data_IF_434293873972
#
_entry.id   IF_434293873972
#
_cell.length_a   1.000
_cell.length_b   1.000
_cell.length_c   1.000
_cell.angle_alpha   90.00
_cell.angle_beta   90.00
_cell.angle_gamma   90.00
#
_symmetry.space_group_name_H-M   'P 1'
#
loop_
_entity.id
_entity.type
_entity.pdbx_description
1 polymer ?
#
# COMPACT_ATOMS: atom_id res chain seq x y z
N UNK A 1 -37.89 -42.75 67.06
CA UNK A 1 -39.33 -43.13 67.06
C UNK A 1 -39.75 -44.15 66.39
N UNK A 2 -40.67 -44.98 66.51
CA UNK A 2 -40.91 -45.93 65.82
C UNK A 2 -41.37 -45.69 64.61
N UNK A 3 -41.31 -46.40 63.55
CA UNK A 3 -41.88 -46.59 61.71
C UNK A 3 -42.25 -48.20 62.25
N UNK A 4 -43.64 -48.04 60.67
CA UNK A 4 -43.34 -49.49 59.86
C UNK A 4 -43.05 -49.87 59.28
N UNK A 5 -42.35 -51.35 58.82
CA UNK A 5 -41.79 -51.60 57.92
C UNK A 5 -42.60 -51.80 56.57
N UNK A 6 -42.31 -51.26 55.68
CA UNK A 6 -42.85 -51.35 54.33
C UNK A 6 -43.25 -52.85 53.78
N UNK A 7 -42.66 -54.01 54.05
CA UNK A 7 -42.61 -55.09 53.54
C UNK A 7 -43.64 -55.99 54.70
N UNK A 8 -42.96 -56.11 56.02
CA UNK A 8 -44.01 -56.87 56.76
C UNK A 8 -44.84 -55.91 57.92
N UNK A 9 -44.97 -54.70 57.73
CA UNK A 9 -45.65 -53.24 58.64
C UNK A 9 -45.58 -53.58 60.09
N UNK A 10 -44.38 -54.52 60.76
CA UNK A 10 -44.26 -54.57 62.11
C UNK A 10 -43.69 -53.21 62.44
N UNK A 11 -43.59 -53.00 63.95
CA UNK A 11 -43.12 -51.32 64.04
C UNK A 11 -41.32 -51.51 64.29
N UNK A 12 -40.47 -50.66 63.72
CA UNK A 12 -38.99 -50.63 63.78
C UNK A 12 -38.72 -49.46 64.26
N UNK A 13 -37.72 -49.67 64.85
CA UNK A 13 -36.56 -48.32 65.03
C UNK A 13 -36.72 -47.23 63.72
N UNK A 14 -36.98 -46.08 63.48
CA UNK A 14 -36.48 -45.22 62.86
C UNK A 14 -34.75 -44.90 62.40
N UNK A 15 -34.19 -45.49 63.05
CA UNK A 15 -33.24 -45.58 62.81
C UNK A 15 -32.39 -47.33 62.55
N UNK A 16 -33.33 -48.15 62.38
CA UNK A 16 -32.29 -49.57 62.00
C UNK A 16 -32.31 -49.36 60.74
N UNK A 17 -31.06 -49.86 60.38
CA UNK A 17 -30.57 -50.18 58.39
C UNK A 17 -31.07 -50.94 58.30
N UNK A 18 -31.90 -52.62 58.70
CA UNK A 18 -32.82 -53.30 58.29
C UNK A 18 -33.81 -53.72 59.08
N UNK A 19 -34.52 -54.46 58.34
CA UNK A 19 -36.08 -54.31 59.44
C UNK A 19 -35.22 -56.21 60.25
N UNK A 20 -35.58 -55.64 61.43
CA UNK A 20 -35.32 -56.94 62.74
C UNK A 20 -35.98 -58.00 62.33
N UNK A 21 -37.29 -57.59 62.22
CA UNK A 21 -38.40 -58.37 61.65
C UNK A 21 -38.08 -59.95 60.37
N UNK A 22 -38.17 -59.20 59.17
CA UNK A 22 -37.90 -60.10 57.71
C UNK A 22 -36.48 -59.40 56.82
N UNK A 23 -35.91 -58.64 57.55
CA UNK A 23 -34.78 -58.42 56.96
C UNK A 23 -34.38 -57.59 55.87
N UNK A 24 -35.93 -56.17 55.78
CA UNK A 24 -36.30 -55.33 54.43
C UNK A 24 -35.26 -54.24 54.74
N UNK A 25 -34.52 -53.83 53.77
CA UNK A 25 -33.16 -52.47 54.15
C UNK A 25 -34.12 -51.66 54.18
N UNK A 26 -34.18 -50.59 55.42
CA UNK A 26 -34.97 -49.61 55.79
C UNK A 26 -34.72 -48.09 55.62
N UNK A 27 -32.94 -48.30 55.38
CA UNK A 27 -32.14 -46.99 55.04
C UNK A 27 -31.42 -47.37 53.31
N UNK A 28 -32.42 -47.23 52.12
CA UNK A 28 -31.39 -46.75 51.27
C UNK A 28 -31.73 -45.70 50.73
N UNK A 29 -31.31 -44.38 51.71
CA UNK A 29 -30.71 -43.05 51.36
C UNK A 29 -29.61 -43.77 50.68
N UNK A 30 -29.44 -44.29 48.90
CA UNK A 30 -28.34 -44.15 48.35
C UNK A 30 -28.08 -42.62 48.11
N UNK A 31 -26.89 -42.04 49.00
CA UNK A 31 -26.68 -40.69 48.16
C UNK A 31 -25.50 -41.16 47.56
N UNK A 32 -26.38 -41.04 46.06
CA UNK A 32 -25.71 -41.20 45.13
C UNK A 32 -24.67 -39.90 44.88
N UNK A 33 -23.15 -40.33 45.54
CA UNK A 33 -21.88 -39.33 45.58
C UNK A 33 -21.56 -39.23 44.05
N UNK A 34 -22.23 -38.12 43.58
CA UNK A 34 -21.96 -37.80 42.12
C UNK A 34 -20.13 -37.88 42.12
N UNK A 35 -19.92 -38.48 41.77
CA UNK A 35 -18.23 -38.75 41.48
C UNK A 35 -18.30 -37.49 40.27
N UNK A 36 -17.71 -36.13 41.05
CA UNK A 36 -17.62 -35.29 39.84
C UNK A 36 -16.16 -36.05 39.52
N UNK A 37 -16.50 -36.76 38.40
CA UNK A 37 -14.93 -36.82 37.05
C UNK A 37 -14.04 -36.41 37.90
N UNK A 38 -13.04 -36.17 38.33
CA UNK A 38 -11.63 -35.02 38.72
C UNK A 38 -11.32 -34.97 37.37
N UNK A 39 -11.23 -34.04 36.76
CA UNK A 39 -10.41 -33.29 35.56
C UNK A 39 -9.05 -33.19 36.12
N UNK A 40 -8.67 -34.44 34.81
CA UNK A 40 -6.79 -34.10 34.89
C UNK A 40 -6.10 -33.09 35.01
N UNK A 41 -5.50 -33.46 36.47
CA UNK A 41 -4.46 -31.97 37.01
C UNK A 41 -3.51 -31.60 35.82
N UNK A 42 -3.58 -30.29 35.33
CA UNK A 42 -2.08 -30.09 34.38
C UNK A 42 -1.03 -29.75 34.70
N UNK A 43 -0.32 -30.12 33.71
CA UNK A 43 1.17 -30.05 34.31
C UNK A 43 1.35 -28.49 34.91
N UNK A 44 2.79 -28.61 35.83
CA UNK A 44 2.94 -26.82 35.78
C UNK A 44 3.70 -26.35 34.57
N UNK A 45 3.13 -25.44 35.12
CA UNK A 45 3.68 -23.91 34.14
C UNK A 45 2.89 -24.33 32.41
N UNK A 46 1.71 -25.31 32.49
CA UNK A 46 0.86 -25.84 30.88
C UNK A 46 -0.26 -24.62 30.88
N UNK A 47 -0.79 -23.99 31.76
CA UNK A 47 -1.73 -23.14 32.23
C UNK A 47 -2.94 -23.53 32.65
N UNK A 48 -4.01 -22.84 32.93
CA UNK A 48 -5.05 -23.01 34.12
C UNK A 48 -6.60 -23.35 33.18
N UNK A 49 -7.35 -23.82 33.34
CA UNK A 49 -8.51 -23.76 32.84
C UNK A 49 -9.84 -23.26 33.73
N UNK A 50 -10.33 -22.64 33.71
CA UNK A 50 -11.69 -22.31 34.76
C UNK A 50 -12.50 -22.18 34.05
N UNK A 51 -13.87 -22.72 34.60
CA UNK A 51 -15.31 -22.15 33.98
C UNK A 51 -16.01 -21.20 35.18
N UNK A 52 -16.33 -20.57 34.16
CA UNK A 52 -17.10 -19.19 34.57
C UNK A 52 -18.55 -19.86 34.91
N UNK A 53 -18.82 -19.71 36.07
CA UNK A 53 -20.26 -20.24 36.28
C UNK A 53 -22.03 -19.63 36.22
N UNK A 54 -20.96 -18.27 36.91
CA UNK A 54 -21.74 -17.06 37.31
C UNK A 54 -22.72 -16.45 36.09
N UNK A 55 -22.72 -17.11 34.61
CA UNK A 55 -23.55 -16.62 33.72
C UNK A 55 -23.84 -17.23 32.85
N UNK A 56 -24.87 -17.81 31.90
CA UNK A 56 -25.18 -18.09 30.71
C UNK A 56 -24.50 -17.94 29.43
N UNK A 57 -22.67 -18.06 29.46
CA UNK A 57 -22.19 -17.82 28.23
C UNK A 57 -21.94 -18.42 27.26
N UNK A 58 -21.89 -18.12 25.80
CA UNK A 58 -21.11 -19.44 25.16
C UNK A 58 -20.34 -20.04 25.20
N UNK A 59 -19.14 -18.84 25.67
CA UNK A 59 -18.18 -19.94 25.67
C UNK A 59 -17.43 -19.36 27.46
N UNK A 60 -17.91 -20.56 27.96
CA UNK A 60 -18.01 -20.14 29.53
C UNK A 60 -16.28 -21.02 30.11
N UNK A 61 -15.47 -21.62 29.26
CA UNK A 61 -14.63 -21.86 29.52
C UNK A 61 -13.06 -20.96 29.55
N UNK A 62 -12.79 -20.17 30.23
CA UNK A 62 -11.42 -19.38 29.73
C UNK A 62 -10.15 -20.28 29.99
N UNK A 63 -9.16 -20.03 29.22
CA UNK A 63 -8.12 -20.40 29.73
C UNK A 63 -6.79 -19.58 29.75
N UNK A 64 -5.70 -19.99 30.81
CA UNK A 64 -5.07 -18.90 31.16
C UNK A 64 -3.41 -19.73 31.09
N UNK A 65 -2.42 -18.36 30.68
CA UNK A 65 -1.14 -18.97 30.32
C UNK A 65 -0.25 -18.12 31.70
N UNK A 66 0.47 -18.72 32.10
CA UNK A 66 1.49 -18.35 32.84
C UNK A 66 2.39 -17.38 31.93
N UNK A 67 2.32 -15.87 32.24
CA UNK A 67 3.10 -15.19 31.91
C UNK A 67 4.72 -14.38 32.76
N UNK A 68 4.93 -14.98 34.02
CA UNK A 68 5.71 -14.80 35.11
C UNK A 68 5.52 -14.88 36.51
N UNK A 69 6.19 -14.67 37.94
CA UNK A 69 6.07 -14.55 38.83
C UNK A 69 6.12 -13.28 39.26
N UNK A 70 5.38 -13.22 40.68
CA UNK A 70 5.38 -11.95 41.67
C UNK A 70 6.97 -12.03 42.39
N UNK A 71 7.63 -11.21 42.87
CA UNK A 71 8.78 -11.20 44.04
C UNK A 71 8.11 -11.88 45.00
N UNK A 72 7.07 -12.30 45.24
CA UNK A 72 6.65 -13.58 46.35
C UNK A 72 6.52 -15.00 45.73
N UNK A 73 6.91 -15.23 44.61
CA UNK A 73 6.98 -16.73 43.56
C UNK A 73 4.92 -17.22 43.04
N UNK A 74 4.44 -16.59 43.26
CA UNK A 74 3.03 -16.60 42.82
C UNK A 74 3.12 -16.73 41.63
N UNK A 75 2.41 -17.20 40.82
CA UNK A 75 2.59 -17.34 39.27
C UNK A 75 1.66 -15.84 38.70
N UNK A 76 1.89 -15.28 38.01
CA UNK A 76 0.91 -14.00 37.02
C UNK A 76 0.94 -14.64 35.51
N UNK A 77 -0.53 -14.72 35.64
CA UNK A 77 -1.56 -15.78 34.41
C UNK A 77 -1.88 -14.69 33.75
N UNK A 78 -2.32 -14.26 32.27
CA UNK A 78 -2.90 -13.75 31.77
C UNK A 78 -4.06 -14.52 30.63
N UNK A 79 -5.03 -14.28 29.97
CA UNK A 79 -6.28 -14.66 29.48
C UNK A 79 -5.57 -14.96 28.23
N UNK A 80 -5.65 -16.16 28.00
CA UNK A 80 -5.34 -16.72 26.24
C UNK A 80 -6.56 -16.43 25.90
N UNK A 81 -8.02 -17.38 26.03
CA UNK A 81 -8.91 -17.30 25.68
C UNK A 81 -10.16 -17.94 26.18
N UNK A 82 -11.49 -17.80 25.45
CA UNK A 82 -12.60 -17.94 25.79
C UNK A 82 -12.98 -19.43 24.96
N UNK A 83 -13.26 -20.64 25.76
CA UNK A 83 -14.20 -21.64 24.86
C UNK A 83 -15.70 -22.19 25.13
N UNK A 84 -15.90 -22.74 24.10
CA UNK A 84 -17.59 -23.73 24.34
C UNK A 84 -17.26 -24.76 25.23
N UNK A 85 -15.92 -25.37 24.50
CA UNK A 85 -15.93 -26.45 25.90
C UNK A 85 -14.36 -26.71 26.43
N UNK A 86 -14.67 -27.46 27.82
CA UNK A 86 -13.17 -27.17 28.23
C UNK A 86 -11.79 -28.20 27.45
N UNK A 87 -12.47 -29.12 26.51
CA UNK A 87 -11.51 -29.38 25.33
C UNK A 87 -10.89 -28.68 24.21
N UNK A 88 -12.25 -27.61 24.05
CA UNK A 88 -11.12 -26.89 22.99
C UNK A 88 -10.27 -26.32 24.07
N UNK A 89 -10.69 -25.72 24.60
CA UNK A 89 -9.65 -24.82 25.79
C UNK A 89 -8.24 -25.31 26.39
N UNK A 90 -8.89 -26.79 26.50
CA UNK A 90 -7.32 -27.47 26.47
C UNK A 90 -6.28 -28.08 25.60
N UNK A 91 -7.14 -27.82 24.01
CA UNK A 91 -6.12 -28.11 23.00
C UNK A 91 -5.73 -26.89 22.58
N UNK A 92 -6.45 -25.74 22.90
CA UNK A 92 -5.58 -24.56 22.71
C UNK A 92 -4.06 -24.06 23.46
N UNK A 93 -4.52 -24.47 24.78
CA UNK A 93 -3.24 -25.23 25.45
C UNK A 93 -2.18 -25.79 25.45
N UNK A 94 -2.55 -26.80 24.78
CA UNK A 94 -2.09 -27.77 24.51
C UNK A 94 -1.20 -27.21 23.13
N UNK A 95 -1.78 -26.55 22.10
CA UNK A 95 -1.09 -25.89 20.96
C UNK A 95 0.00 -24.75 21.28
N UNK A 96 -0.54 -24.14 22.21
CA UNK A 96 0.14 -22.75 22.76
C UNK A 96 1.80 -23.60 23.73
N UNK A 97 1.74 -24.61 24.63
CA UNK A 97 2.54 -25.06 25.31
C UNK A 97 3.52 -25.83 23.87
N UNK A 98 3.05 -26.33 22.76
CA UNK A 98 3.82 -26.86 21.71
C UNK A 98 4.87 -25.95 20.91
N UNK A 99 4.34 -24.20 21.28
CA UNK A 99 4.83 -23.22 20.38
C UNK A 99 4.40 -22.16 21.58
N UNK A 100 5.51 -21.50 22.66
CA UNK A 100 5.32 -20.83 23.98
C UNK A 100 5.36 -19.34 22.94
N UNK A 101 6.15 -19.49 22.35
CA UNK A 101 6.73 -17.82 21.75
C UNK A 101 5.93 -17.40 20.90
N UNK A 102 5.33 -18.23 20.43
CA UNK A 102 3.51 -17.59 19.45
C UNK A 102 2.50 -17.20 19.62
N UNK A 103 2.99 -15.81 20.51
CA UNK A 103 1.25 -15.08 21.42
C UNK A 103 0.68 -14.65 20.45
N UNK A 104 1.36 -14.48 19.09
CA UNK A 104 0.61 -13.99 17.70
C UNK A 104 0.16 -14.38 16.69
N UNK A 105 -0.52 -15.76 17.22
CA UNK A 105 -0.99 -16.95 16.22
C UNK A 105 -2.39 -16.67 15.79
N UNK A 106 -3.09 -15.47 16.07
CA UNK A 106 -4.29 -15.36 15.52
C UNK A 106 -4.80 -13.38 15.14
N UNK A 107 -2.94 -13.56 14.66
CA UNK A 107 -3.25 -12.01 13.53
C UNK A 107 -3.85 -11.98 12.73
N UNK A 108 -4.33 -11.07 12.30
CA UNK A 108 -5.29 -10.87 11.18
C UNK A 108 -4.94 -9.47 10.61
N UNK A 109 -5.02 -9.32 8.92
CA UNK A 109 -4.71 -8.90 8.16
C UNK A 109 -4.20 -7.04 8.52
N UNK A 110 -5.52 -6.83 9.13
CA UNK A 110 -5.46 -5.68 9.65
C UNK A 110 -4.22 -5.17 11.09
N UNK A 111 -4.26 -5.89 11.71
CA UNK A 111 -3.07 -6.02 12.38
C UNK A 111 -1.73 -6.05 12.22
N UNK A 112 -1.49 -7.26 11.11
CA UNK A 112 -0.48 -7.37 10.31
C UNK A 112 -0.03 -5.64 9.18
N UNK A 113 -1.47 -5.22 9.02
CA UNK A 113 -1.05 -3.89 8.02
C UNK A 113 -0.63 -2.77 8.81
N UNK A 114 -1.38 -2.73 9.87
CA UNK A 114 -0.52 -1.03 11.11
C UNK A 114 0.79 -1.43 11.78
N UNK A 115 1.19 -2.95 11.92
CA UNK A 115 2.83 -3.42 12.13
C UNK A 115 3.95 -2.94 11.00
N UNK A 116 3.20 -3.78 9.94
CA UNK A 116 4.21 -3.21 8.76
C UNK A 116 3.98 -2.29 8.03
N UNK A 117 2.92 -0.86 7.70
CA UNK A 117 2.41 0.08 7.60
C UNK A 117 3.57 1.14 8.02
N UNK A 118 3.73 0.92 9.54
CA UNK A 118 4.50 1.98 11.04
C UNK A 118 6.16 1.94 10.19
N UNK A 119 6.35 0.32 10.31
CA UNK A 119 7.62 0.23 9.77
C UNK A 119 7.76 0.94 7.54
N UNK A 120 7.13 0.48 7.50
CA UNK A 120 7.51 0.53 6.06
C UNK A 120 7.35 2.23 5.18
N UNK A 121 6.18 2.89 6.10
CA UNK A 121 6.31 4.07 5.34
C UNK A 121 7.05 5.52 5.85
N UNK A 122 7.72 5.04 6.86
CA UNK A 122 9.16 5.91 7.32
C UNK A 122 10.25 5.78 6.32
N UNK A 123 10.28 4.62 5.63
CA UNK A 123 11.25 4.64 4.94
C UNK A 123 10.98 5.03 3.17
N UNK A 124 9.56 5.38 2.87
CA UNK A 124 8.90 5.96 1.80
C UNK A 124 9.53 7.51 2.04
N UNK A 125 10.20 7.60 0.67
CA UNK A 125 10.23 9.44 0.88
C UNK A 125 8.93 10.17 0.17
N UNK A 126 7.85 9.72 -0.85
CA UNK A 126 7.15 10.31 -1.03
C UNK A 126 5.44 9.78 -0.16
N UNK A 127 4.70 11.21 0.03
CA UNK A 127 3.43 10.93 0.51
C UNK A 127 2.24 10.60 -0.90
N UNK A 128 2.55 10.77 -1.94
CA UNK A 128 1.80 9.93 -3.11
C UNK A 128 2.05 8.57 -3.12
N UNK A 129 3.23 7.99 -2.53
CA UNK A 129 3.54 6.27 -2.73
C UNK A 129 2.63 5.77 -1.05
N UNK A 130 2.39 6.93 -0.17
CA UNK A 130 1.64 6.05 0.93
C UNK A 130 0.30 5.96 0.35
N UNK A 131 -0.10 7.44 -0.14
CA UNK A 131 -1.60 7.33 -0.53
C UNK A 131 -2.20 6.30 -1.84
N UNK A 132 -1.03 6.43 -2.69
CA UNK A 132 -1.72 4.89 -3.41
C UNK A 132 -1.30 3.26 -2.93
N UNK A 133 -1.10 3.13 -1.77
CA UNK A 133 -0.38 2.05 -1.03
C UNK A 133 -2.50 1.88 0.10
N UNK A 134 -2.81 3.18 0.63
CA UNK A 134 -3.79 3.25 1.33
C UNK A 134 -4.89 3.27 0.47
N UNK A 135 -4.77 3.49 -0.50
CA UNK A 135 -6.13 3.33 -1.43
C UNK A 135 -6.42 2.16 -2.14
N UNK A 136 -5.15 1.09 -2.23
CA UNK A 136 -5.60 0.06 -2.59
C UNK A 136 -5.71 -0.83 -1.49
N UNK A 137 -5.40 -0.47 -0.07
CA UNK A 137 -5.81 -1.19 1.21
C UNK A 137 -7.11 -1.18 1.45
N UNK A 138 -7.85 0.02 1.19
CA UNK A 138 -9.35 0.26 1.14
C UNK A 138 -9.74 -0.91 0.53
N UNK A 139 -9.54 -1.55 -0.81
CA UNK A 139 -10.58 -2.48 -1.57
C UNK A 139 -10.36 -4.12 -0.85
N UNK A 140 -9.55 -3.81 0.25
CA UNK A 140 -8.79 -5.08 0.68
C UNK A 140 -9.66 -5.43 1.92
N UNK A 141 -10.47 -4.41 2.57
CA UNK A 141 -11.36 -4.71 3.83
C UNK A 141 -12.20 -5.98 3.60
N UNK A 142 -12.97 -7.08 2.68
CA UNK A 142 -13.14 -7.92 3.03
C UNK A 142 -12.53 -9.20 3.90
N UNK A 143 -10.74 -8.81 3.62
CA UNK A 143 -9.85 -9.79 4.29
C UNK A 143 -9.20 -9.27 5.63
N UNK A 144 -9.77 -8.06 5.83
CA UNK A 144 -8.77 -7.55 6.85
C UNK A 144 -8.93 -7.95 8.67
N UNK A 145 -10.01 -8.48 8.81
CA UNK A 145 -10.53 -9.32 9.73
C UNK A 145 -10.08 -10.97 9.56
N UNK A 146 -9.44 -11.46 8.72
CA UNK A 146 -9.28 -13.13 8.19
C UNK A 146 -7.82 -13.17 9.13
N UNK A 147 -7.31 -14.05 10.09
CA UNK A 147 -6.20 -14.71 9.96
C UNK A 147 -5.19 -14.95 8.82
N UNK A 148 -3.97 -14.14 9.30
CA UNK A 148 -2.92 -14.53 8.04
C UNK A 148 -2.83 -15.72 8.13
N UNK A 149 -2.50 -15.95 9.18
CA UNK A 149 -1.88 -17.84 9.35
C UNK A 149 -2.89 -18.88 8.24
N UNK A 150 -4.44 -18.60 8.00
CA UNK A 150 -5.13 -19.28 7.64
C UNK A 150 -5.44 -18.64 6.02
N UNK A 151 -5.08 -17.43 5.57
CA UNK A 151 -5.27 -17.19 4.55
C UNK A 151 -4.51 -17.65 3.50
N UNK A 152 -5.38 -18.35 2.34
CA UNK A 152 -4.94 -18.71 1.34
C UNK A 152 -4.95 -18.02 0.22
N UNK A 153 -3.86 -18.86 -1.17
CA UNK A 153 -3.56 -17.63 -2.23
C UNK A 153 -5.46 -17.36 -2.86
N UNK A 154 -6.34 -18.46 -3.19
CA UNK A 154 -7.25 -18.23 -3.65
C UNK A 154 -8.66 -16.92 -3.40
N UNK A 155 -8.35 -16.70 -1.59
CA UNK A 155 -9.16 -15.95 -1.09
C UNK A 155 -8.50 -14.36 -1.39
N UNK A 156 -6.84 -14.19 -1.37
CA UNK A 156 -6.24 -13.27 -1.88
C UNK A 156 -6.98 -13.04 -3.38
N UNK A 157 -6.76 -13.76 -4.23
CA UNK A 157 -6.86 -13.57 -5.68
C UNK A 157 -8.66 -13.35 -5.97
N UNK A 158 -9.51 -14.10 -5.55
CA UNK A 158 -10.51 -13.33 -5.42
C UNK A 158 -11.14 -11.87 -5.21
N UNK A 159 -10.33 -11.64 -4.10
CA UNK A 159 -10.27 -10.44 -3.47
C UNK A 159 -10.03 -9.15 -4.12
N UNK A 160 -8.82 -9.42 -4.75
CA UNK A 160 -8.28 -8.43 -6.11
C UNK A 160 -9.05 -8.30 -7.19
N UNK A 161 -9.62 -9.97 -7.88
CA UNK A 161 -10.27 -9.55 -8.86
C UNK A 161 -11.76 -9.50 -9.05
N UNK A 162 -12.74 -9.97 -7.66
CA UNK A 162 -14.13 -9.19 -7.60
C UNK A 162 -13.95 -7.93 -7.23
N UNK A 163 -13.00 -7.11 -6.51
CA UNK A 163 -12.54 -5.69 -6.38
C UNK A 163 -13.25 -4.81 -7.53
N UNK A 164 -14.38 -4.08 -7.17
CA UNK A 164 -14.90 -2.75 -8.09
C UNK A 164 -13.35 -1.68 -8.26
N UNK A 165 -12.48 -2.03 -9.05
CA UNK A 165 -11.45 -1.41 -9.11
C UNK A 165 -10.66 -0.98 -10.22
N UNK A 166 -9.82 0.03 -11.01
CA UNK A 166 -9.50 -0.03 -11.79
C UNK A 166 -7.71 -1.24 -11.80
N UNK A 167 -7.60 -1.98 -13.24
CA UNK A 167 -6.15 -2.71 -13.20
C UNK A 167 -5.57 -2.01 -12.33
N UNK A 168 -4.93 -0.84 -12.54
CA UNK A 168 -3.69 -0.17 -11.92
C UNK A 168 -4.10 -0.27 -10.14
N UNK A 169 -5.22 -0.09 -9.48
CA UNK A 169 -5.37 -0.29 -8.54
C UNK A 169 -5.55 -1.93 -7.87
N UNK A 170 -6.19 -2.84 -8.87
CA UNK A 170 -5.88 -4.57 -8.65
C UNK A 170 -4.46 -4.54 -8.92
N UNK A 171 -3.67 -4.52 -9.84
CA UNK A 171 -2.04 -4.22 -9.26
C UNK A 171 -1.29 -3.76 -8.03
N UNK A 172 -1.74 -2.83 -8.12
CA UNK A 172 -1.22 -2.20 -6.24
C UNK A 172 -1.60 -2.84 -5.44
N UNK A 173 -3.26 -3.53 -5.32
CA UNK A 173 -3.33 -4.42 -3.92
C UNK A 173 -2.55 -5.79 -4.11
N UNK A 174 -2.21 -6.20 -5.46
CA UNK A 174 -1.14 -7.48 -5.33
C UNK A 174 -0.09 -7.07 -5.12
N UNK A 175 0.82 -6.15 -5.01
CA UNK A 175 1.82 -5.37 -4.45
C UNK A 175 1.86 -5.46 -2.93
N UNK A 176 0.37 -4.18 -2.46
CA UNK A 176 0.74 -4.37 -1.21
C UNK A 176 0.43 -6.12 -0.50
N UNK A 177 -0.32 -6.87 -1.53
CA UNK A 177 -0.31 -8.26 -0.78
C UNK A 177 1.10 -9.06 -0.48
N UNK A 178 2.11 -8.75 -1.45
CA UNK A 178 3.20 -9.32 -1.49
C UNK A 178 3.95 -8.69 -0.68
N UNK A 179 3.70 -7.68 -0.31
CA UNK A 179 4.51 -6.72 0.58
C UNK A 179 4.49 -7.10 2.45
N UNK A 180 2.76 -7.27 2.15
CA UNK A 180 2.33 -7.48 3.75
C UNK A 180 2.91 -9.32 4.22
N UNK A 181 2.79 -10.09 2.91
CA UNK A 181 3.16 -11.47 3.40
C UNK A 181 4.77 -11.93 3.04
N UNK A 182 5.47 -10.62 2.48
CA UNK A 182 6.96 -10.61 2.39
C UNK A 182 7.44 -10.13 3.83
N UNK A 183 6.92 -9.41 4.66
CA UNK A 183 6.41 -8.76 6.24
C UNK A 183 6.43 -10.19 7.05
N UNK A 184 5.20 -10.62 6.90
CA UNK A 184 4.87 -12.07 7.26
C UNK A 184 5.34 -13.24 7.50
N UNK A 185 6.48 -13.11 6.23
CA UNK A 185 7.76 -14.03 6.29
C UNK A 185 8.92 -13.80 7.00
N UNK A 186 8.95 -12.76 6.96
CA UNK A 186 10.23 -12.35 7.60
C UNK A 186 10.36 -12.43 9.28
N UNK A 187 9.15 -12.09 9.66
CA UNK A 187 8.66 -12.27 11.32
C UNK A 187 8.51 -13.53 11.67
N UNK A 188 8.11 -14.73 10.49
CA UNK A 188 8.30 -15.93 11.34
C UNK A 188 6.84 -16.28 11.16
N UNK A 189 5.57 -15.42 10.73
CA UNK A 189 4.20 -15.15 10.82
C UNK A 189 3.33 -16.77 10.46
N UNK A 190 4.27 -16.13 9.39
CA UNK A 190 3.49 -17.66 8.26
C UNK A 190 5.32 -18.25 7.69
N UNK A 191 4.62 -19.13 6.77
CA UNK A 191 5.83 -20.00 6.23
C UNK A 191 6.18 -20.11 4.74
N UNK A 192 5.61 -18.76 3.79
CA UNK A 192 4.89 -19.04 3.02
C UNK A 192 4.48 -17.92 2.61
N UNK A 193 4.50 -16.81 1.39
CA UNK A 193 3.89 -16.00 0.96
C UNK A 193 3.10 -16.28 -0.35
N UNK A 194 1.71 -16.64 0.33
CA UNK A 194 0.56 -16.86 -0.80
C UNK A 194 0.04 -15.76 -1.85
N UNK A 195 0.81 -14.19 -1.49
CA UNK A 195 0.40 -13.95 -2.73
C UNK A 195 1.42 -13.72 -3.56
N UNK A 196 2.67 -14.74 -3.68
CA UNK A 196 3.17 -14.74 -4.61
C UNK A 196 3.36 -15.77 -5.31
N UNK A 197 2.00 -16.91 -5.06
CA UNK A 197 2.14 -17.93 -5.68
C UNK A 197 1.24 -17.93 -6.83
N UNK A 198 0.71 -16.69 -7.48
CA UNK A 198 -0.18 -16.80 -8.52
C UNK A 198 0.04 -15.18 -9.41
N UNK A 199 0.02 -15.32 -10.99
CA UNK A 199 0.37 -14.11 -11.56
C UNK A 199 -1.27 -13.45 -11.77
N UNK A 200 -1.28 -11.69 -12.07
CA UNK A 200 -2.99 -11.21 -12.50
C UNK A 200 -2.75 -11.68 -13.74
N UNK A 201 -1.50 -11.57 -14.27
CA UNK A 201 -1.57 -11.50 -16.03
C UNK A 201 -3.02 -12.39 -17.07
N UNK A 202 -2.84 -13.30 -15.92
CA UNK A 202 -3.49 -14.63 -16.58
C UNK A 202 -5.18 -14.51 -16.67
N UNK A 203 -5.19 -13.65 -16.06
CA UNK A 203 -6.69 -13.36 -15.52
C UNK A 203 -7.30 -11.77 -16.08
N UNK A 204 -6.44 -10.94 -16.30
CA UNK A 204 -7.22 -9.62 -16.29
C UNK A 204 -6.79 -9.56 -18.30
N UNK A 205 -8.50 -9.68 -18.76
CA UNK A 205 -8.59 -9.35 -20.11
C UNK A 205 -7.94 -8.36 -20.46
N UNK A 206 -7.18 -8.55 -21.80
CA UNK A 206 -6.62 -7.53 -22.29
C UNK A 206 -7.66 -6.57 -22.80
N UNK A 207 -8.49 -5.93 -21.38
CA UNK A 207 -8.94 -4.71 -22.01
C UNK A 207 -7.96 -3.31 -22.09
N UNK A 208 -9.04 -3.01 -23.25
CA UNK A 208 -8.05 -2.11 -24.92
C UNK A 208 -7.07 -1.41 -23.72
N UNK A 209 -5.82 -1.63 -24.17
CA UNK A 209 -5.08 -0.26 -23.71
C UNK A 209 -4.85 0.84 -23.87
N UNK A 210 -5.94 0.79 -24.91
CA UNK A 210 -6.43 2.55 -25.73
C UNK A 210 -6.60 3.64 -24.54
N UNK A 211 -7.42 3.22 -23.54
CA UNK A 211 -8.40 4.42 -22.55
C UNK A 211 -7.28 4.82 -21.75
N UNK A 212 -5.94 4.00 -21.56
CA UNK A 212 -4.58 4.92 -20.58
C UNK A 212 -4.05 5.12 -21.09
N UNK A 213 -3.70 5.08 -23.01
CA UNK A 213 -2.27 5.21 -23.49
C UNK A 213 -2.05 7.17 -23.64
N UNK A 214 -0.99 7.60 -23.22
CA UNK A 214 -0.74 8.78 -23.64
C UNK A 214 -0.44 9.05 -25.27
N UNK A 215 -1.26 9.94 -26.05
CA UNK A 215 -0.95 9.87 -26.94
C UNK A 215 0.10 10.84 -27.54
N UNK A 216 0.16 11.29 -28.88
CA UNK A 216 1.47 12.01 -29.20
C UNK A 216 0.86 13.34 -30.17
N UNK A 217 1.02 14.09 -29.90
CA UNK A 217 0.42 15.46 -30.80
C UNK A 217 1.27 15.46 -32.00
N UNK A 218 0.17 15.17 -32.90
CA UNK A 218 0.07 15.44 -34.45
C UNK A 218 1.13 16.88 -34.84
N UNK A 219 1.54 16.62 -36.03
CA UNK A 219 2.26 17.82 -36.66
C UNK A 219 0.91 19.40 -36.64
N UNK A 220 -0.04 19.20 -37.04
CA UNK A 220 -1.46 19.69 -36.70
C UNK A 220 -1.62 20.58 -35.39
N UNK A 221 -1.78 19.85 -34.66
CA UNK A 221 -1.75 20.00 -33.38
C UNK A 221 -0.97 21.39 -32.57
N UNK A 222 0.47 20.25 -33.55
CA UNK A 222 1.54 21.19 -32.86
C UNK A 222 1.59 22.39 -33.68
N UNK A 223 1.33 22.81 -34.86
CA UNK A 223 1.47 23.86 -35.45
C UNK A 223 0.18 25.17 -35.08
N UNK A 224 -1.19 24.32 -34.54
CA UNK A 224 -2.30 25.68 -33.41
C UNK A 224 -1.50 25.52 -32.31
N UNK A 225 -1.02 25.41 -31.87
CA UNK A 225 -0.08 25.68 -30.42
C UNK A 225 0.78 26.88 -31.03
N UNK A 226 1.60 26.61 -31.86
CA UNK A 226 2.53 27.65 -32.33
C UNK A 226 1.93 28.93 -33.01
N UNK A 227 0.45 28.53 -33.50
CA UNK A 227 -0.45 29.70 -34.15
C UNK A 227 -1.27 30.35 -32.89
N UNK A 228 -1.06 29.59 -31.87
CA UNK A 228 -2.55 30.42 -30.57
C UNK A 228 -2.12 31.63 -30.04
N UNK A 229 -2.83 32.37 -29.91
CA UNK A 229 -2.22 33.84 -28.94
C UNK A 229 -1.87 33.30 -27.49
N UNK A 230 -2.44 32.22 -26.65
CA UNK A 230 -2.44 31.85 -25.36
C UNK A 230 -1.48 31.45 -25.21
N UNK A 231 -0.60 32.48 -23.99
CA UNK A 231 0.13 31.91 -23.04
C UNK A 231 0.95 30.47 -22.95
N UNK A 232 -0.50 29.91 -22.14
CA UNK A 232 -0.59 28.54 -22.08
C UNK A 232 0.08 27.78 -23.30
N UNK A 233 -0.53 28.09 -24.14
CA UNK A 233 -0.08 26.74 -25.37
C UNK A 233 1.61 27.25 -26.00
N UNK A 234 1.86 28.43 -25.72
CA UNK A 234 3.62 28.73 -25.37
C UNK A 234 4.39 27.60 -24.43
N UNK A 235 3.55 27.66 -22.81
CA UNK A 235 4.43 27.09 -22.50
C UNK A 235 3.93 25.03 -22.53
N UNK A 236 2.84 24.43 -23.31
CA UNK A 236 2.86 23.76 -24.04
C UNK A 236 3.55 23.34 -24.91
N UNK A 237 4.46 23.94 -25.86
CA UNK A 237 5.33 23.99 -26.78
C UNK A 237 6.66 23.72 -26.28
N UNK A 238 7.04 24.30 -24.99
CA UNK A 238 8.22 24.31 -24.35
C UNK A 238 8.23 23.22 -23.80
N UNK A 239 7.20 22.28 -23.12
CA UNK A 239 7.19 21.07 -22.75
C UNK A 239 7.14 19.96 -24.09
N UNK A 240 6.91 20.63 -25.34
CA UNK A 240 7.28 19.11 -26.36
C UNK A 240 8.23 19.21 -26.48
N UNK A 241 8.82 20.41 -26.17
CA UNK A 241 10.30 20.32 -26.92
C UNK A 241 11.86 20.11 -26.07
N UNK A 242 11.16 20.62 -24.65
CA UNK A 242 12.27 20.16 -23.86
C UNK A 242 11.73 18.67 -22.94
N UNK A 243 10.60 17.92 -23.13
CA UNK A 243 10.69 16.54 -22.75
C UNK A 243 10.65 16.76 -20.80
N UNK A 244 10.17 17.71 -20.23
CA UNK A 244 9.72 18.00 -18.71
C UNK A 244 8.58 17.42 -18.25
N UNK A 245 9.08 16.11 -17.49
CA UNK A 245 7.35 15.76 -16.52
C UNK A 245 6.59 17.42 -16.19
N UNK A 246 5.35 17.24 -16.19
CA UNK A 246 4.28 18.45 -16.11
C UNK A 246 5.17 18.64 -14.75
N UNK A 247 4.81 18.04 -13.68
CA UNK A 247 5.51 18.24 -12.32
C UNK A 247 6.75 19.13 -11.96
N UNK A 248 7.71 18.40 -12.90
CA UNK A 248 9.41 19.12 -12.76
C UNK A 248 9.19 20.08 -14.07
N UNK A 249 8.29 20.55 -14.57
CA UNK A 249 7.89 22.03 -15.73
C UNK A 249 7.86 23.06 -14.47
N UNK A 250 6.63 22.74 -13.54
CA UNK A 250 6.25 23.68 -13.01
C UNK A 250 7.32 24.24 -11.62
N UNK A 251 8.52 23.57 -11.23
CA UNK A 251 9.40 23.28 -10.70
C UNK A 251 10.79 24.29 -10.55
N UNK A 252 10.50 24.57 -12.40
CA UNK A 252 11.68 25.43 -13.04
C UNK A 252 11.77 26.42 -12.13
N UNK A 253 13.05 26.86 -11.81
CA UNK A 253 13.00 27.92 -10.58
C UNK A 253 13.71 29.48 -11.77
N UNK A 254 13.59 30.25 -11.83
CA UNK A 254 14.18 31.50 -12.49
C UNK A 254 15.87 31.30 -12.37
N UNK A 255 16.19 31.07 -11.52
CA UNK A 255 18.02 30.70 -10.87
C UNK A 255 18.50 29.27 -11.78
N UNK A 256 17.58 28.46 -12.15
CA UNK A 256 17.74 27.32 -12.92
C UNK A 256 17.60 27.64 -14.35
N UNK A 257 17.52 28.34 -14.77
CA UNK A 257 17.80 28.45 -16.78
C UNK A 257 18.64 29.67 -16.75
N UNK A 258 20.04 29.05 -17.84
CA UNK A 258 20.88 29.47 -18.20
C UNK A 258 20.45 30.15 -19.61
N UNK A 259 20.46 31.34 -19.73
CA UNK A 259 20.29 32.16 -21.32
C UNK A 259 20.96 32.18 -22.06
N UNK A 260 22.33 32.41 -21.38
CA UNK A 260 23.80 32.29 -21.95
C UNK A 260 24.18 30.99 -23.00
N UNK A 261 24.44 30.06 -21.71
CA UNK A 261 24.41 28.69 -22.57
C UNK A 261 22.90 27.83 -22.60
N UNK A 262 21.84 28.62 -22.87
CA UNK A 262 20.46 27.46 -22.86
C UNK A 262 20.25 26.84 -22.39
N UNK A 263 20.17 26.67 -21.50
CA UNK A 263 19.87 25.20 -20.83
C UNK A 263 19.18 25.63 -19.56
N UNK A 264 17.89 24.20 -19.04
CA UNK A 264 17.06 24.20 -17.99
C UNK A 264 18.27 23.60 -16.97
N UNK A 265 18.31 23.56 -15.66
CA UNK A 265 18.50 22.45 -14.65
C UNK A 265 17.36 22.28 -13.66
N UNK A 266 17.30 20.88 -13.37
CA UNK A 266 16.08 20.56 -12.38
C UNK A 266 15.68 19.17 -12.60
N UNK A 267 14.27 18.70 -12.21
CA UNK A 267 14.43 17.27 -11.80
C UNK A 267 14.12 16.29 -10.55
N UNK A 268 12.98 16.38 -9.99
CA UNK A 268 13.17 15.36 -9.01
C UNK A 268 12.91 13.98 -8.73
N UNK A 269 12.48 13.27 -9.20
CA UNK A 269 11.28 11.86 -9.09
C UNK A 269 12.22 11.14 -9.23
N UNK A 270 13.69 10.36 -9.90
CA UNK A 270 13.98 9.55 -9.80
C UNK A 270 15.79 10.21 -9.45
N UNK A 271 16.63 8.85 -8.87
CA UNK A 271 18.31 9.62 -9.01
C UNK A 271 18.68 10.31 -10.36
N UNK A 272 18.50 9.47 -11.44
CA UNK A 272 19.30 9.76 -12.55
C UNK A 272 18.44 11.43 -13.17
N UNK A 273 17.19 11.46 -12.87
CA UNK A 273 16.63 12.80 -13.20
C UNK A 273 16.91 14.16 -12.44
N UNK A 274 17.69 14.40 -11.12
CA UNK A 274 17.90 15.03 -10.44
C UNK A 274 18.92 15.89 -10.27
N UNK A 275 18.57 16.93 -10.85
CA UNK A 275 19.86 18.24 -11.13
C UNK A 275 20.03 18.16 -13.05
N UNK A 276 19.08 17.17 -13.51
CA UNK A 276 19.80 16.96 -14.45
C UNK A 276 19.86 18.63 -15.29
N UNK A 277 20.58 18.69 -16.86
CA UNK A 277 20.98 19.84 -17.56
C UNK A 277 20.41 18.94 -18.82
N UNK A 278 19.10 20.20 -19.11
CA UNK A 278 18.16 20.01 -20.15
C UNK A 278 18.70 21.01 -21.30
N UNK A 279 19.05 20.97 -22.54
CA UNK A 279 19.54 21.98 -23.42
C UNK A 279 17.72 22.55 -23.91
N UNK A 280 18.20 24.05 -24.54
CA UNK A 280 17.19 24.72 -24.97
C UNK A 280 17.23 24.52 -26.40
N UNK A 281 16.54 24.15 -26.89
CA UNK A 281 16.37 23.78 -28.64
C UNK A 281 15.97 25.20 -29.35
N UNK A 282 16.74 25.62 -30.14
CA UNK A 282 16.82 27.20 -30.74
C UNK A 282 15.42 27.54 -31.00
N UNK A 283 14.64 26.59 -31.66
CA UNK A 283 13.28 26.94 -31.71
C UNK A 283 12.30 27.52 -30.65
N UNK A 284 12.29 27.25 -29.98
CA UNK A 284 11.66 27.71 -28.42
C UNK A 284 12.36 28.38 -27.63
N UNK A 285 13.63 28.86 -28.27
CA UNK A 285 14.52 30.52 -27.25
C UNK A 285 13.82 31.29 -27.11
N UNK A 286 12.97 32.01 -27.83
CA UNK A 286 12.92 32.70 -27.58
C UNK A 286 11.06 33.11 -26.58
N UNK A 287 10.52 31.91 -26.88
CA UNK A 287 9.33 31.32 -25.53
C UNK A 287 9.93 31.46 -24.53
N UNK A 288 10.53 30.47 -24.15
CA UNK A 288 11.50 30.45 -22.74
C UNK A 288 11.76 32.32 -22.01
N UNK A 289 12.54 32.79 -23.25
CA UNK A 289 12.99 34.42 -22.88
C UNK A 289 11.52 35.16 -22.53
N UNK A 290 10.54 34.77 -23.04
CA UNK A 290 9.20 35.30 -22.60
C UNK A 290 8.61 35.19 -21.56
N UNK A 291 8.65 34.04 -20.91
CA UNK A 291 8.27 33.60 -19.92
C UNK A 291 9.30 33.80 -18.73
N UNK A 292 10.30 34.07 -19.04
CA UNK A 292 11.48 34.49 -17.93
C UNK A 292 11.51 35.54 -17.44
N UNK A 293 11.22 36.44 -18.75
CA UNK A 293 11.44 37.95 -18.67
C UNK A 293 10.27 38.56 -17.86
N UNK A 294 8.85 37.35 -17.91
CA UNK A 294 7.54 37.49 -17.59
C UNK A 294 7.65 37.43 -16.25
N UNK A 295 8.57 36.44 -15.82
CA UNK A 295 8.70 35.79 -14.69
C UNK A 295 9.38 37.20 -13.41
N UNK A 296 10.17 37.13 -14.18
CA UNK A 296 11.23 38.61 -13.42
C UNK A 296 10.10 40.13 -13.38
N UNK A 297 10.07 40.04 -14.24
CA UNK A 297 8.74 41.38 -14.06
C UNK A 297 7.78 41.61 -12.86
N UNK A 298 7.30 39.90 -12.67
CA UNK A 298 6.21 39.43 -11.61
C UNK A 298 6.90 39.16 -9.84
N UNK A 299 7.86 39.10 -10.33
CA UNK A 299 8.70 39.00 -8.95
C UNK A 299 8.48 36.92 -8.45
N UNK A 300 8.36 36.44 -9.63
CA UNK A 300 8.28 35.11 -9.54
C UNK A 300 9.42 34.29 -9.18
N UNK A 301 9.48 33.59 -8.49
CA UNK A 301 10.52 32.13 -8.13
C UNK A 301 10.73 31.36 -9.18
N UNK A 302 9.81 31.12 -9.82
CA UNK A 302 9.11 29.66 -11.01
C UNK A 302 9.57 30.40 -11.76
N UNK A 303 9.74 29.81 -13.35
CA UNK A 303 9.54 30.53 -14.40
C UNK A 303 8.46 29.87 -14.73
N UNK A 304 7.50 29.31 -14.60
CA UNK A 304 6.02 29.40 -15.49
C UNK A 304 4.89 29.99 -13.86
N UNK A 305 5.08 31.03 -13.57
CA UNK A 305 4.06 31.21 -12.63
C UNK A 305 2.57 31.61 -13.17
N UNK A 306 1.64 31.36 -12.84
CA UNK A 306 -0.07 31.35 -12.49
C UNK A 306 -0.27 32.55 -11.98
N UNK A 307 -1.12 33.65 -12.63
CA UNK A 307 -1.66 35.04 -12.41
C UNK A 307 -2.85 35.06 -11.60
N UNK A 308 -3.03 33.71 -11.06
CA UNK A 308 -4.31 33.63 -9.97
C UNK A 308 -4.37 34.77 -9.19
N UNK A 309 -4.28 35.87 -8.97
CA UNK A 309 -4.37 37.50 -8.62
C UNK A 309 -5.22 37.02 -6.99
N UNK A 310 -5.82 35.94 -6.82
CA UNK A 310 -7.24 35.98 -5.55
C UNK A 310 -6.48 34.97 -4.42
N UNK A 311 -5.48 34.68 -4.35
CA UNK A 311 -5.10 34.17 -2.80
C UNK A 311 -3.48 34.75 -2.76
N UNK A 312 -3.77 35.48 -1.78
CA UNK A 312 -2.56 36.23 -1.08
C UNK A 312 -1.44 34.99 -0.62
N UNK A 313 -2.24 33.93 -0.41
CA UNK A 313 -1.10 32.69 0.35
C UNK A 313 -0.80 31.21 -0.24
N UNK A 314 -0.71 31.60 -1.58
CA UNK A 314 -0.30 30.50 -2.16
C UNK A 314 0.79 30.74 -3.30
N UNK A 315 1.92 30.27 -3.12
CA UNK A 315 3.19 30.52 -4.07
C UNK A 315 2.32 30.50 -5.43
N UNK A 316 3.05 31.68 -6.29
CA UNK A 316 2.38 31.77 -7.63
C UNK A 316 3.03 30.23 -8.89
N UNK A 317 3.17 29.24 -8.40
CA UNK A 317 3.80 28.27 -9.03
C UNK A 317 2.94 27.55 -9.41
N UNK A 318 3.11 26.76 -10.62
CA UNK A 318 2.42 26.01 -12.22
C UNK A 318 2.31 24.92 -11.08
N UNK A 319 1.33 24.33 -10.60
CA UNK A 319 1.03 23.03 -10.32
C UNK A 319 0.49 21.78 -11.22
N UNK A 320 0.69 20.79 -10.69
CA UNK A 320 0.41 19.42 -11.50
C UNK A 320 -1.36 19.67 -12.18
N UNK A 321 -1.78 19.90 -11.16
CA UNK A 321 -3.12 19.93 -11.71
C UNK A 321 -3.55 21.60 -12.28
N UNK A 322 -3.20 22.43 -12.01
CA UNK A 322 -3.15 24.23 -12.59
C UNK A 322 -2.76 23.62 -13.98
N UNK A 323 -1.12 22.68 -14.25
CA UNK A 323 -1.60 23.01 -15.49
C UNK A 323 -1.93 21.81 -16.76
N UNK A 324 -2.41 20.47 -15.83
CA UNK A 324 -3.40 19.76 -15.91
C UNK A 324 -4.92 20.76 -16.83
N UNK A 325 -5.28 21.23 -16.22
CA UNK A 325 -6.26 21.66 -16.35
C UNK A 325 -6.00 23.02 -17.76
N UNK A 326 -4.72 23.53 -17.73
CA UNK A 326 -4.69 24.12 -18.96
C UNK A 326 -4.48 23.71 -20.40
N UNK A 327 -3.90 22.44 -19.63
CA UNK A 327 -3.88 21.38 -21.43
C UNK A 327 -5.14 21.48 -21.73
N UNK A 328 -6.01 20.79 -20.77
CA UNK A 328 -7.46 20.45 -20.95
C UNK A 328 -8.28 21.43 -21.86
N UNK A 329 -7.82 22.56 -21.42
CA UNK A 329 -8.91 23.66 -22.08
C UNK A 329 -8.61 24.25 -23.60
N UNK A 330 -6.93 24.15 -23.74
CA UNK A 330 -6.21 24.11 -25.07
C UNK A 330 -6.73 22.84 -25.64
N UNK A 331 -6.24 21.48 -25.43
CA UNK A 331 -6.21 20.50 -26.50
C UNK A 331 -6.88 19.66 -25.45
N UNK A 332 -8.14 19.34 -25.77
CA UNK A 332 -9.06 18.57 -25.00
C UNK A 332 -8.55 17.18 -24.43
N UNK A 333 -8.56 16.79 -25.44
CA UNK A 333 -8.40 15.18 -26.12
C UNK A 333 -6.81 15.30 -25.31
N UNK A 334 -5.97 15.52 -25.31
CA UNK A 334 -4.57 15.55 -24.91
C UNK A 334 -4.55 15.66 -23.03
N UNK A 335 -3.54 14.64 -22.33
CA UNK A 335 -3.02 14.91 -20.84
C UNK A 335 -2.30 15.83 -20.45
N UNK A 336 -1.62 15.68 -19.41
CA UNK A 336 -0.63 17.03 -19.20
C UNK A 336 0.91 16.16 -19.40
N UNK A 337 1.08 14.88 -19.62
CA UNK A 337 2.44 13.87 -20.04
C UNK A 337 2.42 13.73 -21.16
N UNK A 338 1.49 14.16 -22.24
CA UNK A 338 1.47 14.00 -23.99
C UNK A 338 2.57 14.90 -24.61
N UNK A 339 2.99 15.95 -24.21
CA UNK A 339 3.79 16.96 -24.35
C UNK A 339 5.43 15.94 -24.20
N UNK A 340 5.90 15.65 -22.88
CA UNK A 340 6.73 14.21 -22.98
C UNK A 340 6.70 13.53 -23.81
N UNK A 341 5.57 12.91 -23.84
CA UNK A 341 5.82 11.61 -24.47
C UNK A 341 6.17 11.81 -26.50
N UNK A 342 5.30 13.44 -26.75
CA UNK A 342 6.16 14.14 -28.13
C UNK A 342 7.30 14.18 -28.06
N UNK A 343 7.52 15.02 -27.04
CA UNK A 343 9.31 15.19 -27.03
C UNK A 343 10.05 14.19 -27.82
N UNK A 344 9.55 13.15 -26.66
CA UNK A 344 10.57 11.72 -27.26
C UNK A 344 10.50 10.95 -27.93
N UNK A 345 9.15 11.15 -28.78
CA UNK A 345 8.48 11.02 -30.43
C UNK A 345 9.55 11.25 -31.35
N UNK A 346 9.24 13.48 -31.28
CA UNK A 346 10.32 13.99 -31.99
C UNK A 346 11.72 13.83 -32.06
N UNK A 347 12.10 13.58 -31.05
CA UNK A 347 13.96 13.24 -30.75
C UNK A 347 14.19 11.70 -31.63
N UNK A 348 12.91 10.74 -31.62
CA UNK A 348 13.57 9.45 -32.42
C UNK A 348 13.05 9.79 -34.10
N UNK A 349 11.98 10.45 -34.15
CA UNK A 349 11.52 11.11 -35.54
C UNK A 349 12.98 11.42 -36.09
N UNK A 350 14.01 12.16 -35.69
CA UNK A 350 14.67 13.12 -35.85
C UNK A 350 16.20 12.95 -35.93
N UNK A 351 16.37 11.51 -35.10
CA UNK A 351 17.21 10.54 -35.28
C UNK A 351 18.50 11.19 -33.94
N UNK A 352 17.77 12.21 -32.90
CA UNK A 352 18.55 12.05 -31.68
C UNK A 352 19.00 10.71 -30.99
N UNK A 353 20.27 10.77 -30.75
CA UNK A 353 21.00 9.58 -29.74
C UNK A 353 20.01 9.38 -28.61
N UNK A 354 19.98 8.09 -28.33
CA UNK A 354 18.67 7.30 -27.23
C UNK A 354 19.63 7.56 -26.03
N UNK A 355 20.45 7.72 -25.88
CA UNK A 355 21.11 7.85 -24.67
C UNK A 355 21.20 9.54 -24.18
N UNK A 356 21.22 10.57 -25.06
CA UNK A 356 20.64 11.61 -24.82
C UNK A 356 19.08 12.28 -24.98
N UNK A 357 18.42 11.65 -25.29
CA UNK A 357 17.35 11.37 -24.77
C UNK A 357 16.89 10.94 -23.54
N UNK A 358 17.60 9.96 -23.04
CA UNK A 358 17.43 9.34 -21.59
C UNK A 358 18.24 10.55 -20.77
N UNK A 359 18.98 10.77 -21.13
CA UNK A 359 20.07 11.84 -20.23
C UNK A 359 18.72 13.24 -19.91
N UNK A 360 18.28 13.74 -21.48
CA UNK A 360 17.34 14.75 -21.25
C UNK A 360 16.32 14.79 -20.40
N UNK A 361 15.66 13.52 -21.04
CA UNK A 361 14.34 13.23 -20.23
C UNK A 361 14.84 12.31 -18.91
N UNK A 362 15.76 11.96 -17.92
CA UNK A 362 16.15 11.44 -17.18
C UNK A 362 15.33 9.96 -16.44
N UNK A 363 15.43 9.20 -17.51
CA UNK A 363 15.14 7.91 -17.31
C UNK A 363 16.56 7.46 -17.05
N UNK A 364 16.61 5.95 -16.12
CA UNK A 364 17.65 5.31 -15.63
C UNK A 364 18.27 4.82 -16.70
N UNK A 365 19.72 5.02 -16.95
CA UNK A 365 20.15 3.76 -17.82
C UNK A 365 21.07 2.68 -17.36
N UNK A 366 20.41 1.80 -17.59
CA UNK A 366 20.52 0.21 -17.42
C UNK A 366 21.77 -0.23 -17.88
N UNK A 367 22.62 0.53 -18.81
CA UNK A 367 23.51 0.08 -19.37
C UNK A 367 24.75 0.33 -18.62
N UNK A 368 25.70 -0.59 -18.14
CA UNK A 368 26.75 -0.49 -17.59
C UNK A 368 27.74 0.73 -17.98
N UNK A 369 28.23 0.30 -19.25
CA UNK A 369 28.88 1.35 -20.48
C UNK A 369 28.72 2.50 -20.26
N UNK A 370 27.61 2.54 -20.63
CA UNK A 370 27.22 3.92 -21.12
C UNK A 370 27.13 5.15 -19.87
N UNK A 371 26.52 4.21 -18.19
CA UNK A 371 26.14 4.89 -17.03
C UNK A 371 28.13 5.21 -15.75
N UNK A 372 28.93 4.39 -16.69
CA UNK A 372 30.00 3.66 -15.35
C UNK A 372 31.51 4.36 -15.88
N UNK A 373 31.55 4.34 -17.41
CA UNK A 373 32.50 4.52 -18.30
C UNK A 373 32.27 5.30 -19.46
N UNK A 374 31.50 6.12 -19.81
CA UNK A 374 31.23 6.81 -20.61
C UNK A 374 30.95 8.51 -20.21
N UNK A 375 32.19 9.17 -20.59
CA UNK A 375 32.05 10.60 -19.88
C UNK A 375 31.55 11.44 -21.45
N UNK A 376 30.59 11.88 -21.30
CA UNK A 376 29.86 12.24 -22.48
C UNK A 376 30.27 14.59 -22.01
N UNK A 377 30.57 14.82 -23.06
CA UNK A 377 30.43 16.52 -22.70
C UNK A 377 29.67 17.54 -22.97
N UNK A 378 29.28 18.19 -22.20
CA UNK A 378 27.98 19.25 -21.51
C UNK A 378 27.36 19.71 -23.19
N UNK A 379 28.05 19.46 -24.16
CA UNK A 379 27.62 20.64 -25.59
C UNK A 379 26.95 19.90 -25.91
N UNK A 380 27.78 18.18 -26.26
CA UNK A 380 27.08 17.27 -26.81
C UNK A 380 25.42 16.93 -27.17
N UNK A 381 24.38 17.30 -25.12
CA UNK A 381 23.12 17.39 -25.78
C UNK A 381 22.77 18.39 -26.15
N UNK A 382 23.13 19.63 -26.39
CA UNK A 382 22.97 20.76 -27.14
C UNK A 382 22.96 20.16 -28.75
N UNK A 383 24.05 19.54 -28.97
CA UNK A 383 24.20 19.54 -30.57
C UNK A 383 22.70 18.05 -31.18
N UNK A 384 22.74 17.54 -30.17
CA UNK A 384 21.91 16.31 -29.94
C UNK A 384 20.69 17.19 -29.92
N UNK A 385 19.65 18.18 -29.18
CA UNK A 385 18.12 18.49 -29.32
C UNK A 385 18.30 19.49 -30.90
N UNK A 386 19.17 20.26 -30.98
CA UNK A 386 19.69 20.74 -32.43
C UNK A 386 19.12 19.86 -33.61
N UNK A 387 19.16 18.52 -33.78
CA UNK A 387 18.59 17.88 -34.62
C UNK A 387 17.11 17.44 -34.72
N UNK A 388 16.43 18.38 -33.81
CA UNK A 388 14.61 18.08 -33.94
C UNK A 388 14.73 19.66 -35.02
N UNK A 389 13.90 19.12 -36.13
CA UNK A 389 13.08 20.17 -36.84
C UNK A 389 12.26 20.05 -36.72
N UNK A 390 11.93 21.82 -35.70
CA UNK A 390 10.40 22.34 -35.55
C UNK A 390 9.32 22.60 -37.09
N UNK A 391 8.38 22.78 -36.86
CA UNK A 391 7.12 23.08 -37.59
C UNK A 391 7.16 24.46 -37.52
N UNK A 392 8.17 25.19 -36.99
CA UNK A 392 8.67 26.92 -37.87
C UNK A 392 8.33 27.11 -38.81
N UNK A 393 6.83 27.48 -38.87
CA UNK A 393 6.74 28.29 -40.22
C UNK A 393 7.76 28.84 -40.68
N UNK A 394 8.29 28.56 -42.06
CA UNK A 394 9.58 29.28 -43.21
C UNK A 394 9.00 30.75 -43.61
N UNK A 395 8.31 31.34 -42.50
CA UNK A 395 7.56 32.86 -42.39
C UNK A 395 8.35 34.06 -41.73
N UNK A 396 9.99 33.86 -41.50
CA UNK A 396 10.97 35.16 -41.42
C UNK A 396 11.93 34.51 -41.70
N UNK A 397 11.63 34.98 -42.94
CA UNK A 397 13.02 35.65 -43.74
C UNK A 397 12.83 37.16 -43.93
#
# INVERSE_FOLDING_TARGET
>A
MLTKCPECELQVSDKALTCPHCGYPLSITIRRKRTSKKRMRLPNGFGQISEIKEKRLRKPFRAMIPIGKTETGRPISKIYGYYETYNDAYSALLEYNKNPYSLEKDMNLIDLYEKWSERYFKSLSSEASIRTITSAWNYMKPLWYMSVQQMKTFQIKSCILEANASENIKKRMKSVFNLLFDYALEFEIVDKNPARAFSLAENMELEDKESNCHTVYTDEEIELLWNSPDRWAKVMLIQIYSGWRPQELGLIRIDDVDLDNWTFTGGMKTKAGKNRVVPIWSGIRELVKAEYDYSVAHNCEYLFCCDDSMSHQSSNKLTYDKYRHRVQAIMPTHKAHDGRKTFVSLCKRYGVDEYAIKYMVGHAISDITESIYTEREKDWLGEEIEKIRGLVNNTMT
#
